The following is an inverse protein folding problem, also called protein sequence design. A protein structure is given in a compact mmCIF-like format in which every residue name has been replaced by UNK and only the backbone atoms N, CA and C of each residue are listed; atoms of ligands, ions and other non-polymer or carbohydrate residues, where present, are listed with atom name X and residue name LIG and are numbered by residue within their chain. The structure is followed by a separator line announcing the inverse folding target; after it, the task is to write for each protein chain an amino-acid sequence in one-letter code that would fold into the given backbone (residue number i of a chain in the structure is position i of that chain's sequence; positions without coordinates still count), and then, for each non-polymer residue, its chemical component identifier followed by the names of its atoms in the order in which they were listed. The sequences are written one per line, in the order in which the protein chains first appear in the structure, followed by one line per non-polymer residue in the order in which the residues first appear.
data_IF_544587111755
#
_entry.id   IF_544587111755
#
_cell.length_a   1.000
_cell.length_b   1.000
_cell.length_c   1.000
_cell.angle_alpha   90.00
_cell.angle_beta   90.00
_cell.angle_gamma   90.00
#
_symmetry.space_group_name_H-M   'P 1'
#
loop_
_entity.id
_entity.type
_entity.pdbx_description
1 polymer ?
#
# COMPACT_ATOMS: atom_id res chain seq x y z
N UNK A 1 -15.44 -2.35 -6.04
CA UNK A 1 -14.17 -2.79 -5.33
C UNK A 1 -14.37 -4.30 -4.83
N UNK A 2 -13.39 -4.74 -4.89
CA UNK A 2 -13.04 -5.96 -4.45
C UNK A 2 -12.16 -6.03 -3.13
N UNK A 3 -12.80 -6.96 -1.98
CA UNK A 3 -11.77 -6.56 -0.72
C UNK A 3 -12.35 -8.13 0.06
N UNK A 4 -11.40 -8.29 1.11
CA UNK A 4 -11.17 -9.32 2.18
C UNK A 4 -11.42 -8.73 3.45
N UNK A 5 -12.33 -8.92 3.69
CA UNK A 5 -12.44 -8.42 5.26
C UNK A 5 -11.18 -8.94 6.21
N UNK A 6 -11.30 -7.91 6.89
CA UNK A 6 -9.52 -8.13 7.83
C UNK A 6 -9.84 -9.02 8.51
N UNK A 7 -11.06 -9.19 9.48
CA UNK A 7 -11.33 -10.68 10.03
C UNK A 7 -10.90 -11.64 9.76
N UNK A 8 -11.04 -12.15 8.59
CA UNK A 8 -10.88 -13.42 7.31
C UNK A 8 -9.65 -13.87 7.30
N UNK A 9 -8.64 -12.58 6.98
CA UNK A 9 -7.38 -12.79 5.93
C UNK A 9 -6.72 -11.24 6.41
N UNK A 10 -6.25 -11.24 7.99
CA UNK A 10 -5.44 -9.65 7.95
C UNK A 10 -4.06 -9.25 7.18
N UNK A 11 -4.00 -8.40 6.69
CA UNK A 11 -2.56 -8.13 5.32
C UNK A 11 -1.59 -7.44 6.41
N UNK A 12 -1.69 -7.28 7.85
CA UNK A 12 -1.01 -6.82 8.77
C UNK A 12 0.41 -7.68 9.10
N UNK A 13 0.20 -9.57 8.53
CA UNK A 13 1.21 -10.13 8.80
C UNK A 13 2.48 -9.96 7.62
N UNK A 14 1.74 -9.40 6.39
CA UNK A 14 2.33 -8.69 5.38
C UNK A 14 3.05 -7.79 5.06
N UNK A 15 2.99 -6.54 5.52
CA UNK A 15 3.32 -5.80 6.13
C UNK A 15 4.42 -5.66 6.90
N UNK A 16 4.16 -6.57 7.98
CA UNK A 16 4.99 -6.44 9.27
C UNK A 16 6.48 -7.53 8.70
N UNK A 17 5.86 -8.49 7.58
CA UNK A 17 7.08 -9.30 7.03
C UNK A 17 8.44 -8.14 5.99
N UNK A 18 7.29 -6.91 5.36
CA UNK A 18 8.12 -6.51 4.87
C UNK A 18 8.74 -5.22 5.49
N UNK A 19 8.36 -4.67 6.65
CA UNK A 19 9.05 -4.05 7.21
C UNK A 19 10.46 -4.69 7.79
N UNK A 20 9.90 -5.78 8.33
CA UNK A 20 11.23 -6.61 8.36
C UNK A 20 12.66 -6.88 7.79
N UNK A 21 11.94 -7.24 6.74
CA UNK A 21 12.66 -7.20 5.60
C UNK A 21 13.48 -5.96 4.81
N UNK A 22 12.88 -5.01 4.55
CA UNK A 22 13.64 -4.01 4.78
C UNK A 22 14.41 -3.06 5.57
N UNK A 23 14.75 -3.64 6.83
CA UNK A 23 15.16 -3.16 7.76
C UNK A 23 16.57 -4.42 7.77
N UNK A 24 16.99 -5.20 7.27
CA UNK A 24 18.04 -5.97 6.13
C UNK A 24 18.87 -4.70 6.31
N UNK A 25 19.93 -5.07 7.32
CA UNK A 25 21.32 -4.14 6.97
C UNK A 25 21.94 -3.91 5.35
N UNK A 26 21.81 -5.33 4.70
CA UNK A 26 22.39 -4.48 3.70
C UNK A 26 20.92 -5.29 2.44
N UNK A 27 20.09 -4.81 2.13
CA UNK A 27 18.82 -4.79 1.72
C UNK A 27 19.22 -5.01 -0.07
N UNK A 28 20.17 -4.28 -0.26
CA UNK A 28 20.85 -3.98 -1.42
C UNK A 28 21.83 -5.51 -1.97
N UNK A 29 21.90 -6.31 -1.06
CA UNK A 29 22.72 -7.63 -1.25
C UNK A 29 21.35 -8.68 -1.19
N UNK A 30 20.41 -8.63 -0.15
CA UNK A 30 19.75 -9.59 -0.14
C UNK A 30 18.77 -9.72 -1.73
N UNK A 31 18.52 -8.47 -2.65
CA UNK A 31 17.51 -8.07 -3.37
C UNK A 31 18.24 -9.20 -4.74
N UNK A 32 19.79 -9.25 -4.51
CA UNK A 32 20.28 -10.12 -5.84
C UNK A 32 20.63 -11.75 -5.20
N UNK A 33 20.05 -11.94 -4.05
CA UNK A 33 19.86 -13.57 -3.91
C UNK A 33 19.07 -14.32 -4.55
N UNK A 34 18.82 -15.61 -5.03
CA UNK A 34 17.97 -16.53 -5.27
C UNK A 34 16.53 -16.43 -4.07
N UNK A 35 16.79 -16.34 -2.95
CA UNK A 35 16.13 -16.29 -2.26
C UNK A 35 14.89 -15.44 -2.33
N UNK A 36 15.61 -14.27 -2.28
CA UNK A 36 14.72 -12.78 -2.86
C UNK A 36 14.05 -13.31 -4.22
N UNK A 37 14.26 -13.82 -5.17
CA UNK A 37 13.54 -14.22 -6.85
C UNK A 37 12.47 -15.32 -6.26
N UNK A 38 12.67 -15.62 -5.17
CA UNK A 38 11.51 -17.36 -5.23
C UNK A 38 10.33 -16.51 -4.68
N UNK A 39 10.24 -15.24 -4.06
CA UNK A 39 9.23 -14.49 -3.14
C UNK A 39 8.70 -13.25 -4.09
N UNK A 40 7.54 -13.07 -3.78
CA UNK A 40 6.85 -11.92 -4.61
C UNK A 40 6.69 -11.44 -3.23
N UNK A 41 7.24 -10.31 -2.68
CA UNK A 41 7.04 -9.21 -1.66
C UNK A 41 6.21 -8.19 -2.22
N UNK A 42 5.65 -8.14 -3.32
CA UNK A 42 4.48 -6.72 -3.01
C UNK A 42 2.98 -7.16 -3.33
N UNK A 43 3.15 -8.61 -3.84
CA UNK A 43 1.82 -9.05 -4.39
C UNK A 43 1.77 -10.44 -3.49
N UNK A 44 0.42 -10.68 -3.93
CA UNK A 44 -0.26 -12.63 -2.96
C UNK A 44 0.34 -13.65 -3.87
N UNK A 45 1.11 -14.36 -2.88
CA UNK A 45 1.36 -15.85 -3.65
C UNK A 45 0.57 -16.19 -4.25
N UNK A 46 0.25 -16.97 -5.58
CA UNK A 46 -0.71 -17.80 -5.88
C UNK A 46 -1.76 -18.42 -5.04
N UNK A 47 -1.08 -19.53 -3.93
CA UNK A 47 -1.50 -20.01 -2.64
C UNK A 47 -2.69 -19.03 -2.25
N UNK A 48 -2.28 -17.86 -1.97
CA UNK A 48 -2.95 -16.36 -1.16
C UNK A 48 -4.23 -16.09 -2.40
N UNK A 49 -4.12 -16.00 -3.13
CA UNK A 49 -4.56 -15.49 -4.70
C UNK A 49 -5.92 -16.82 -4.28
N UNK A 50 -5.83 -17.63 -4.19
CA UNK A 50 -6.53 -18.80 -4.19
C UNK A 50 -7.73 -18.39 -2.75
N UNK A 51 -6.75 -18.09 -1.65
CA UNK A 51 -7.61 -17.93 -0.48
C UNK A 51 -8.39 -16.26 -0.12
N UNK A 52 -7.83 -15.70 -1.19
CA UNK A 52 -8.41 -14.29 -1.00
C UNK A 52 -9.53 -14.03 -2.38
N UNK A 53 -9.16 -14.96 -2.96
CA UNK A 53 -10.79 -15.23 -4.44
C UNK A 53 -11.86 -16.07 -4.08
N UNK A 54 -11.55 -16.66 -2.94
CA UNK A 54 -12.36 -17.31 -1.94
C UNK A 54 -13.20 -16.57 -1.42
N UNK A 55 -12.52 -15.99 -0.63
CA UNK A 55 -13.44 -15.14 0.71
C UNK A 55 -13.67 -13.12 0.04
N UNK A 56 -13.49 -13.46 -1.09
CA UNK A 56 -13.14 -11.65 -0.91
C UNK A 56 -15.56 -11.37 -1.21
N UNK A 57 -14.99 -10.06 -0.75
CA UNK A 57 -16.68 -9.64 -1.39
C UNK A 57 -16.31 -8.33 -2.50
N UNK A 58 -17.31 -8.04 -2.94
CA UNK A 58 -17.60 -6.95 -4.00
C UNK A 58 -18.41 -6.53 -4.27
N UNK A 59 -18.15 -4.72 -3.72
CA UNK A 59 -19.44 -3.86 -3.08
C UNK A 59 -19.11 -3.07 -4.64
N UNK A 60 -20.63 -2.47 -5.26
CA UNK A 60 -20.87 -1.78 -6.21
C UNK A 60 -21.03 -0.36 -4.87
N UNK A 61 -20.57 1.07 -6.16
CA UNK A 61 -20.87 1.83 -5.34
C UNK A 61 -21.55 3.35 -6.19
N UNK A 62 -22.44 3.92 -5.93
CA UNK A 62 -22.99 4.72 -6.32
C UNK A 62 -22.20 6.50 -5.17
N UNK A 63 -22.58 7.31 -6.98
CA UNK A 63 -22.07 8.66 -6.55
C UNK A 63 -22.45 8.74 -4.90
N UNK A 64 -21.30 9.31 -4.43
CA UNK A 64 -21.52 9.79 -2.98
C UNK A 64 -21.01 9.15 -2.18
N UNK A 65 -21.05 7.47 -2.57
CA UNK A 65 -20.92 6.59 -1.16
C UNK A 65 -19.38 7.02 -1.18
N UNK A 66 -18.68 6.51 0.15
CA UNK A 66 -17.67 6.04 0.30
C UNK A 66 -17.49 4.34 1.35
N UNK A 67 -15.87 4.41 1.07
CA UNK A 67 -15.39 3.14 1.27
C UNK A 67 -14.38 3.16 2.25
N UNK A 68 -14.31 3.62 3.13
CA UNK A 68 -13.44 2.87 4.22
C UNK A 68 -12.47 2.02 4.36
N UNK A 69 -11.18 1.82 3.89
CA UNK A 69 -10.53 0.50 4.38
C UNK A 69 -9.41 0.98 5.45
N UNK A 70 -8.72 0.02 5.76
CA UNK A 70 -7.85 0.07 6.77
C UNK A 70 -6.23 -0.35 5.81
N UNK A 71 -5.33 -0.13 6.30
CA UNK A 71 -4.68 -0.18 5.40
C UNK A 71 -3.68 -1.87 5.00
N UNK A 72 -4.98 -2.67 5.78
CA UNK A 72 -4.53 -4.26 6.74
C UNK A 72 -5.07 -4.44 5.58
N UNK A 73 -6.28 -3.99 4.94
CA UNK A 73 -6.88 -4.66 3.72
C UNK A 73 -6.88 -5.10 2.89
N UNK A 74 -6.45 -6.33 2.58
CA UNK A 74 -6.40 -6.91 0.73
C UNK A 74 -7.66 -6.29 0.29
N UNK A 75 -7.44 -5.39 -1.52
CA UNK A 75 -8.33 -5.22 -2.08
C UNK A 75 -7.70 -5.07 -3.04
N UNK A 76 -8.07 -5.08 -4.28
CA UNK A 76 -8.43 -4.53 -6.04
C UNK A 76 -9.13 -4.40 -6.49
N UNK A 77 -8.81 -3.45 -7.79
CA UNK A 77 -10.01 -3.35 -8.24
C UNK A 77 -10.68 -3.86 -9.65
N UNK A 78 -12.26 -4.37 -9.23
CA UNK A 78 -12.72 -5.04 -10.13
C UNK A 78 -12.40 -4.43 -11.62
N UNK A 79 -12.36 -4.95 -12.92
CA UNK A 79 -12.12 -4.71 -14.08
C UNK A 79 -13.81 -3.83 -14.68
N UNK A 80 -13.50 -2.55 -15.19
CA UNK A 80 -14.88 -2.18 -15.32
C UNK A 80 -15.23 -2.75 -16.87
N UNK A 81 -16.59 -3.80 -16.49
CA UNK A 81 -17.06 -4.39 -17.76
C UNK A 81 -17.94 -3.35 -18.62
N UNK A 82 -17.79 -3.79 -19.95
CA UNK A 82 -18.98 -3.40 -20.70
C UNK A 82 -19.96 -2.84 -20.05
N UNK A 83 -20.86 -1.67 -19.92
CA UNK A 83 -22.00 -0.89 -19.45
C UNK A 83 -22.05 0.43 -19.69
N UNK A 84 -23.19 1.20 -19.10
CA UNK A 84 -23.26 2.46 -19.05
C UNK A 84 -22.39 3.32 -18.56
N UNK A 85 -21.47 3.23 -17.56
CA UNK A 85 -20.50 4.19 -17.72
C UNK A 85 -19.09 3.36 -17.80
N UNK A 86 -18.94 4.96 -18.99
CA UNK A 86 -17.45 5.09 -19.55
C UNK A 86 -16.57 5.19 -19.13
N UNK A 87 -16.12 5.38 -17.64
CA UNK A 87 -15.29 5.55 -17.60
C UNK A 87 -15.76 5.25 -15.66
N UNK A 88 -14.62 4.90 -14.29
CA UNK A 88 -14.95 5.61 -12.89
C UNK A 88 -14.06 6.28 -12.48
N UNK A 89 -14.11 7.12 -11.52
CA UNK A 89 -13.75 8.09 -10.82
C UNK A 89 -14.31 7.90 -9.41
N UNK A 90 -12.83 8.28 -8.60
CA UNK A 90 -12.56 7.62 -7.37
C UNK A 90 -12.20 9.11 -6.55
N UNK A 91 -12.12 9.28 -5.81
CA UNK A 91 -11.40 10.31 -4.42
C UNK A 91 -10.84 9.80 -3.47
N UNK A 92 -9.57 9.69 -3.46
CA UNK A 92 -8.92 8.97 -2.42
C UNK A 92 -8.53 10.03 -1.33
N UNK A 93 -8.79 9.65 0.04
CA UNK A 93 -8.01 10.53 1.26
C UNK A 93 -7.63 9.52 1.91
N UNK A 94 -6.21 9.42 2.60
CA UNK A 94 -5.32 8.73 3.45
C UNK A 94 -5.28 9.55 4.99
N UNK A 95 -6.19 8.94 6.12
CA UNK A 95 -5.71 9.61 7.50
C UNK A 95 -4.78 8.53 8.05
N UNK A 96 -4.08 9.50 9.09
CA UNK A 96 -3.03 8.95 9.53
C UNK A 96 -3.23 9.82 11.28
N UNK A 97 -2.52 9.22 12.34
CA UNK A 97 -2.51 9.63 13.69
C UNK A 97 -1.22 10.58 13.22
N UNK A 98 -2.08 12.03 14.29
CA UNK A 98 -1.14 13.42 14.16
C UNK A 98 0.33 13.05 14.38
N UNK A 99 0.47 11.72 15.19
CA UNK A 99 1.86 11.91 15.67
C UNK A 99 2.61 10.49 14.62
N UNK A 100 2.22 10.71 13.89
CA UNK A 100 2.39 9.91 12.34
C UNK A 100 3.87 10.34 12.34
N UNK A 101 4.78 9.59 11.93
CA UNK A 101 6.71 10.04 11.67
C UNK A 101 6.97 9.12 9.78
N UNK A 102 7.68 10.42 9.54
CA UNK A 102 8.55 10.11 8.18
C UNK A 102 9.48 8.61 8.09
N UNK A 103 9.16 7.91 7.86
CA UNK A 103 10.25 6.92 7.52
C UNK A 103 10.44 6.31 5.63
N UNK A 104 11.39 7.61 6.14
CA UNK A 104 12.51 7.85 4.68
C UNK A 104 13.24 6.68 4.15
N UNK A 105 13.82 6.41 5.04
CA UNK A 105 14.70 4.79 5.47
C UNK A 105 13.96 3.42 4.33
N UNK A 106 12.90 3.58 5.28
CA UNK A 106 11.61 2.36 4.48
C UNK A 106 11.33 2.64 3.33
N UNK A 107 11.19 3.81 2.86
CA UNK A 107 10.43 4.02 1.60
C UNK A 107 11.29 3.91 1.19
N UNK A 108 12.68 4.71 0.98
CA UNK A 108 13.75 4.41 -0.06
C UNK A 108 14.20 2.61 -0.21
N UNK A 109 14.30 1.98 0.60
CA UNK A 109 14.65 0.17 0.97
C UNK A 109 13.70 -0.69 0.34
N UNK A 110 12.16 -0.13 0.41
CA UNK A 110 11.17 -0.41 -0.44
C UNK A 110 10.94 -0.61 -1.70
N UNK A 111 11.33 0.61 -2.02
CA UNK A 111 11.33 1.29 -3.35
C UNK A 111 12.70 0.48 -4.22
N UNK A 112 13.24 0.33 -3.51
CA UNK A 112 14.78 -0.44 -4.15
C UNK A 112 14.47 -1.71 -3.80
N UNK A 113 13.38 -2.85 -2.83
CA UNK A 113 13.24 -4.09 -3.07
C UNK A 113 12.57 -3.91 -4.34
N UNK A 114 11.11 -3.30 -4.56
CA UNK A 114 10.70 -3.04 -5.72
C UNK A 114 10.90 -2.76 -6.74
N UNK A 115 11.68 -2.06 -7.37
CA UNK A 115 13.09 -2.02 -8.28
C UNK A 115 13.22 -3.41 -9.08
N UNK A 116 13.57 -3.87 -7.73
CA UNK A 116 14.43 -4.81 -7.90
C UNK A 116 13.47 -6.66 -8.37
N UNK A 117 12.26 -6.29 -8.19
CA UNK A 117 11.34 -6.94 -8.87
C UNK A 117 11.25 -7.15 -10.05
N UNK A 118 11.18 -5.67 -10.34
CA UNK A 118 10.92 -5.37 -11.93
C UNK A 118 9.95 -4.58 -11.99
N UNK A 119 9.18 -4.27 -10.98
CA UNK A 119 7.90 -3.52 -10.91
C UNK A 119 8.39 -2.03 -10.61
N UNK A 120 7.11 -1.29 -11.23
CA UNK A 120 7.32 0.32 -10.98
C UNK A 120 7.48 0.37 -9.99
N UNK A 121 8.22 1.20 -9.34
CA UNK A 121 8.64 1.87 -8.09
C UNK A 121 7.26 2.59 -7.82
N UNK A 122 6.44 2.80 -6.61
CA UNK A 122 5.48 3.47 -6.45
C UNK A 122 5.10 5.13 -6.03
N UNK A 123 4.51 5.35 -6.88
CA UNK A 123 4.90 6.88 -7.42
C UNK A 123 3.87 7.28 -6.33
N UNK A 124 4.08 6.98 -5.08
CA UNK A 124 2.95 7.03 -3.82
C UNK A 124 3.60 8.72 -3.05
N UNK A 125 2.41 9.01 -2.67
CA UNK A 125 2.49 10.05 -1.67
C UNK A 125 3.69 10.35 -0.79
N UNK A 126 4.41 9.16 -0.37
CA UNK A 126 6.00 9.42 0.26
C UNK A 126 6.91 9.95 -0.33
N UNK A 127 6.67 9.84 -1.94
CA UNK A 127 7.62 10.50 -1.91
C UNK A 127 7.24 12.17 -2.16
N UNK A 128 6.42 12.83 -2.45
CA UNK A 128 5.87 14.27 -2.87
C UNK A 128 6.71 14.66 -1.23
N UNK A 129 6.97 13.98 0.04
CA UNK A 129 7.64 14.34 1.06
C UNK A 129 8.66 14.56 0.96
N UNK A 130 9.59 15.38 0.27
CA UNK A 130 10.67 15.54 0.17
C UNK A 130 11.32 16.74 0.41
N UNK A 131 10.34 17.18 1.61
CA UNK A 131 11.39 18.50 2.46
C UNK A 131 10.84 17.94 4.05
N UNK A 132 10.29 16.17 4.26
CA UNK A 132 10.96 15.40 5.78
C UNK A 132 12.57 15.06 5.45
N UNK A 133 12.58 14.39 6.95
CA UNK A 133 13.22 13.65 7.14
C UNK A 133 13.41 12.54 7.84
N UNK A 134 13.74 11.58 8.11
CA UNK A 134 13.55 10.38 9.00
C UNK A 134 13.08 10.84 10.60
N UNK A 135 12.10 10.31 10.74
CA UNK A 135 11.84 10.33 11.82
C UNK A 135 10.74 11.72 12.20
N UNK A 136 10.84 12.76 10.89
CA UNK A 136 9.50 13.85 10.79
C UNK A 136 8.68 13.51 11.15
N UNK A 137 7.49 14.49 11.64
CA UNK A 137 6.20 14.70 11.52
C UNK A 137 5.91 14.40 10.04
N UNK A 138 4.61 13.51 10.09
CA UNK A 138 3.91 14.10 8.37
C UNK A 138 3.51 15.15 8.65
N UNK A 139 2.68 15.76 9.47
CA UNK A 139 2.08 16.45 9.08
C UNK A 139 3.06 18.20 9.87
N UNK A 140 4.66 18.02 9.32
CA UNK A 140 5.32 19.30 9.10
C UNK A 140 5.53 19.39 7.70
N UNK A 141 5.37 18.15 6.58
CA UNK A 141 5.50 18.84 5.53
C UNK A 141 4.57 19.75 4.58
N UNK A 142 4.85 20.68 3.78
CA UNK A 142 4.70 21.66 3.08
C UNK A 142 3.41 21.01 2.15
N UNK A 143 3.70 19.87 2.16
CA UNK A 143 2.68 18.77 0.79
C UNK A 143 2.17 18.00 1.40
N UNK A 144 1.41 18.24 2.95
CA UNK A 144 0.32 17.99 3.86
C UNK A 144 -0.62 19.24 3.84
N UNK A 145 -1.28 19.29 3.19
CA UNK A 145 -2.18 20.64 3.58
C UNK A 145 -3.04 20.36 5.27
N UNK A 146 -2.43 20.83 6.33
CA UNK A 146 -2.59 21.47 7.60
C UNK A 146 -3.77 21.82 7.69
N UNK A 147 -5.04 21.70 7.00
CA UNK A 147 -6.57 22.33 7.59
C UNK A 147 -6.68 22.44 9.04
N UNK A 148 -6.29 23.39 9.72
CA UNK A 148 -6.36 23.98 11.33
C UNK A 148 -8.08 23.61 11.38
N UNK A 149 -8.20 22.57 11.56
CA UNK A 149 -9.69 22.35 12.31
C UNK A 149 -9.41 22.41 13.87
N UNK A 150 -9.37 23.59 13.81
CA UNK A 150 -10.36 24.49 15.43
C UNK A 150 -11.42 24.29 15.58
#
# INVERSE_FOLDING_TARGET
MAYVPQNVYPASGYFNLIYELVQHENIAEFCQTEDFKFFNFPHASKVEELILEKNKVEDDFEVGDALLLNKFVWHRSAPLREGKLPSRMAYTMRFVDSQARYGKNFIDDFNYMVKAMGDDPLTSFGYKLTDLKEGDLISKSKFVYSSNLC
#
